data_IF_978266059871
#
_entry.id   IF_978266059871
#
_cell.length_a   1.000
_cell.length_b   1.000
_cell.length_c   1.000
_cell.angle_alpha   90.00
_cell.angle_beta   90.00
_cell.angle_gamma   90.00
#
_symmetry.space_group_name_H-M   'P 1'
#
loop_
_entity.id
_entity.type
_entity.pdbx_description
1 polymer ?
#
# COMPACT_ATOMS: atom_id res chain seq x y z
N UNK A 1 32.34 -47.95 41.97
CA UNK A 1 32.20 -46.62 42.42
C UNK A 1 30.40 -46.88 42.68
N UNK A 2 30.04 -46.84 43.82
CA UNK A 2 28.63 -46.14 43.88
C UNK A 2 27.97 -45.19 43.11
N UNK A 3 26.98 -44.74 43.11
CA UNK A 3 26.69 -43.37 42.84
C UNK A 3 26.33 -42.27 43.91
N UNK A 4 26.42 -42.98 45.54
CA UNK A 4 26.57 -41.81 46.63
C UNK A 4 28.20 -41.48 46.17
N UNK A 5 29.25 -42.59 46.30
CA UNK A 5 30.71 -42.10 46.05
C UNK A 5 30.52 -41.18 44.99
N UNK A 6 29.83 -41.37 44.39
CA UNK A 6 30.59 -40.34 42.64
C UNK A 6 30.17 -38.91 43.49
N UNK A 7 28.33 -38.50 43.41
CA UNK A 7 27.94 -37.69 44.51
C UNK A 7 28.61 -36.86 45.58
N UNK A 8 29.36 -37.80 46.15
CA UNK A 8 29.75 -37.13 47.20
C UNK A 8 31.52 -36.45 46.76
N UNK A 9 32.19 -37.00 45.76
CA UNK A 9 33.11 -36.61 44.87
C UNK A 9 32.79 -35.71 44.13
N UNK A 10 31.85 -35.41 43.02
CA UNK A 10 31.62 -34.35 42.43
C UNK A 10 31.15 -32.87 43.46
N UNK A 11 30.60 -33.14 44.77
CA UNK A 11 29.86 -32.21 46.03
C UNK A 11 31.30 -31.74 45.97
N UNK A 12 32.18 -32.09 46.43
CA UNK A 12 33.84 -31.74 46.79
C UNK A 12 34.16 -30.98 45.44
N UNK A 13 34.76 -31.48 44.47
CA UNK A 13 35.16 -31.10 43.68
C UNK A 13 34.83 -29.81 43.30
N UNK A 14 33.31 -29.50 43.08
CA UNK A 14 32.33 -28.24 42.83
C UNK A 14 32.81 -27.62 44.04
N UNK A 15 32.70 -27.66 45.17
CA UNK A 15 32.83 -26.86 46.80
C UNK A 15 34.56 -26.55 46.37
N UNK A 16 35.36 -27.27 45.83
CA UNK A 16 36.71 -26.99 45.88
C UNK A 16 37.29 -25.70 44.53
N UNK A 17 36.50 -26.02 43.51
CA UNK A 17 36.46 -25.23 42.56
C UNK A 17 35.88 -23.86 42.83
N UNK A 18 34.33 -23.60 43.64
CA UNK A 18 33.82 -22.31 44.02
C UNK A 18 35.30 -21.95 44.65
N UNK A 19 36.03 -22.50 45.65
CA UNK A 19 36.94 -21.92 47.02
C UNK A 19 37.75 -21.41 45.93
N UNK A 20 38.09 -21.78 44.93
CA UNK A 20 39.67 -21.80 44.24
C UNK A 20 39.29 -20.19 43.57
N UNK A 21 38.01 -20.10 42.58
CA UNK A 21 37.37 -18.91 42.27
C UNK A 21 37.01 -17.99 42.90
N UNK A 22 36.87 -18.42 44.35
CA UNK A 22 36.54 -17.08 45.64
C UNK A 22 37.61 -16.50 45.49
N UNK A 23 38.66 -17.51 45.88
CA UNK A 23 40.24 -17.25 46.33
C UNK A 23 41.21 -15.95 45.30
N UNK A 24 40.98 -16.56 44.04
CA UNK A 24 41.15 -15.74 43.07
C UNK A 24 40.73 -14.44 42.80
N UNK A 25 39.35 -14.30 43.23
CA UNK A 25 38.21 -13.04 42.95
C UNK A 25 38.97 -12.05 44.32
N UNK A 26 39.02 -12.77 45.55
CA UNK A 26 39.34 -12.10 46.59
C UNK A 26 40.78 -11.54 46.55
N UNK A 27 41.67 -12.35 45.66
CA UNK A 27 42.92 -12.00 45.84
C UNK A 27 43.19 -10.87 44.58
N UNK A 28 42.30 -10.55 43.31
CA UNK A 28 42.22 -9.89 42.68
C UNK A 28 41.69 -8.42 42.99
N UNK A 29 42.47 -7.67 43.34
CA UNK A 29 42.09 -5.85 43.44
C UNK A 29 41.25 -5.58 42.18
N UNK A 30 40.83 -6.12 41.87
CA UNK A 30 40.11 -5.66 40.51
C UNK A 30 39.32 -4.37 41.11
N UNK A 31 40.16 -3.35 41.15
CA UNK A 31 39.61 -1.72 41.21
C UNK A 31 38.30 -1.27 40.43
N UNK A 32 37.56 -1.63 40.23
CA UNK A 32 35.86 -1.86 39.10
C UNK A 32 35.34 -0.69 40.33
N UNK A 33 35.41 0.74 39.16
CA UNK A 33 34.97 1.71 39.89
C UNK A 33 33.86 1.44 38.95
N UNK A 34 32.21 1.24 39.17
CA UNK A 34 31.14 1.29 38.41
C UNK A 34 30.78 2.56 37.81
N UNK A 35 30.34 2.49 36.38
CA UNK A 35 30.24 3.61 35.72
C UNK A 35 28.66 4.51 36.84
N UNK A 36 28.62 5.68 36.05
CA UNK A 36 27.71 6.05 36.93
C UNK A 36 25.78 5.55 36.18
N UNK A 37 26.15 4.81 35.47
CA UNK A 37 24.80 4.08 34.43
C UNK A 37 24.61 2.64 34.93
N UNK A 38 25.82 2.20 35.23
CA UNK A 38 25.70 0.92 36.55
C UNK A 38 25.11 1.10 37.59
N UNK A 39 25.51 1.81 38.54
CA UNK A 39 25.53 2.43 39.83
C UNK A 39 23.83 2.49 39.73
N UNK A 40 23.19 3.38 38.37
CA UNK A 40 21.92 4.03 38.20
C UNK A 40 21.07 2.23 38.22
N UNK A 41 21.37 1.45 37.18
CA UNK A 41 20.86 0.27 37.17
C UNK A 41 20.69 -0.40 38.05
N UNK A 42 21.91 -0.76 39.36
CA UNK A 42 21.95 -1.36 39.97
C UNK A 42 20.90 -1.46 41.41
N UNK A 43 21.13 0.52 41.33
CA UNK A 43 19.61 0.35 42.55
C UNK A 43 18.74 0.56 42.37
N UNK A 44 18.30 0.54 40.80
CA UNK A 44 16.77 -0.05 40.06
C UNK A 44 16.59 -1.31 40.72
N UNK A 45 17.40 -1.98 40.44
CA UNK A 45 17.48 -3.54 40.47
C UNK A 45 16.94 -3.97 41.96
N UNK A 46 17.76 -3.51 42.95
CA UNK A 46 17.85 -3.34 44.04
C UNK A 46 16.53 -3.10 45.16
N UNK A 47 15.75 -2.04 44.25
CA UNK A 47 14.69 -1.21 44.89
C UNK A 47 13.56 -2.05 44.27
N UNK A 48 13.37 -2.98 43.01
CA UNK A 48 12.24 -3.72 43.09
C UNK A 48 12.69 -4.19 41.60
N UNK A 49 13.46 -5.55 42.41
CA UNK A 49 13.79 -7.06 41.45
C UNK A 49 12.63 -7.55 40.06
N UNK A 50 11.60 -7.64 40.34
CA UNK A 50 10.45 -8.20 39.79
C UNK A 50 9.96 -7.20 38.60
N UNK A 51 10.41 -5.92 38.69
CA UNK A 51 9.99 -4.95 37.89
C UNK A 51 10.72 -4.65 37.20
N UNK A 52 12.18 -4.49 37.42
CA UNK A 52 13.45 -4.62 36.73
C UNK A 52 13.61 -5.37 35.87
N UNK A 53 13.27 -6.92 35.88
CA UNK A 53 13.30 -8.21 35.41
C UNK A 53 11.70 -7.81 34.22
N UNK A 54 10.60 -7.70 34.89
CA UNK A 54 10.15 -7.48 33.64
C UNK A 54 10.38 -6.26 32.65
N UNK A 55 11.54 -4.99 32.68
CA UNK A 55 11.20 -4.32 31.89
C UNK A 55 12.21 -4.49 30.75
N UNK A 56 13.13 -5.76 31.32
CA UNK A 56 14.67 -5.91 30.65
C UNK A 56 13.76 -7.67 29.82
N UNK A 57 12.69 -8.23 30.27
CA UNK A 57 12.01 -9.29 29.26
C UNK A 57 10.95 -8.53 28.57
N UNK A 58 10.97 -6.93 28.54
CA UNK A 58 9.95 -6.66 27.47
C UNK A 58 10.85 -6.67 26.46
N UNK A 59 10.34 -7.68 25.21
CA UNK A 59 11.40 -7.16 24.17
C UNK A 59 11.13 -5.46 23.07
N UNK A 60 11.93 -4.90 22.81
CA UNK A 60 12.05 -3.87 22.60
C UNK A 60 11.60 -3.65 21.56
N UNK A 61 11.13 -4.55 20.93
CA UNK A 61 10.36 -4.52 19.37
C UNK A 61 9.11 -4.01 19.78
N UNK A 62 8.19 -4.58 20.35
CA UNK A 62 6.87 -4.35 20.94
C UNK A 62 6.59 -2.74 21.48
N UNK A 63 7.91 -2.09 21.69
CA UNK A 63 7.40 -0.98 21.74
C UNK A 63 7.74 0.05 20.72
N UNK A 64 8.79 -0.72 19.72
CA UNK A 64 8.86 -0.03 18.65
C UNK A 64 7.57 -0.12 17.57
N UNK A 65 6.47 -1.31 17.73
CA UNK A 65 5.84 -2.02 16.85
C UNK A 65 4.29 -0.98 17.14
N UNK A 66 4.50 -0.47 18.39
CA UNK A 66 3.53 0.07 19.34
C UNK A 66 3.34 1.93 18.69
N UNK A 67 4.53 2.12 18.79
CA UNK A 67 5.08 3.40 18.30
C UNK A 67 5.02 3.74 17.13
N UNK A 68 5.21 2.90 15.94
CA UNK A 68 5.24 2.23 14.46
C UNK A 68 4.28 2.20 14.17
N UNK A 69 2.95 1.75 14.61
CA UNK A 69 1.25 1.68 14.67
C UNK A 69 0.50 2.86 14.72
N UNK A 70 1.09 3.65 16.28
CA UNK A 70 0.02 4.84 16.07
C UNK A 70 0.45 6.37 15.18
N UNK A 71 2.32 5.75 14.73
CA UNK A 71 2.26 6.82 13.57
C UNK A 71 1.94 6.47 12.54
N UNK A 72 1.55 5.10 12.01
CA UNK A 72 1.05 5.13 10.80
C UNK A 72 -0.95 4.83 11.09
N UNK A 73 -1.20 5.07 12.10
CA UNK A 73 -2.84 5.31 12.16
C UNK A 73 -3.10 7.33 11.87
N UNK A 74 -2.15 7.95 12.44
CA UNK A 74 -2.08 9.25 12.60
C UNK A 74 -1.94 9.61 11.46
N UNK A 75 -1.01 9.23 10.65
CA UNK A 75 -0.75 9.25 9.01
C UNK A 75 -1.96 9.19 8.09
N UNK A 76 -2.54 7.75 7.94
CA UNK A 76 -3.71 7.37 7.65
C UNK A 76 -4.75 8.00 7.80
N UNK A 77 -5.17 8.64 8.99
CA UNK A 77 -6.63 9.46 9.17
C UNK A 77 -6.20 10.74 8.72
N UNK A 78 -5.16 11.39 8.94
CA UNK A 78 -4.51 12.88 8.59
C UNK A 78 -4.63 12.64 6.67
N UNK A 79 -4.15 11.58 6.08
CA UNK A 79 -3.85 11.87 4.86
C UNK A 79 -5.85 11.49 4.28
N UNK A 80 -6.58 10.02 4.68
CA UNK A 80 -7.98 9.52 4.67
C UNK A 80 -8.74 11.43 4.65
N UNK A 81 -8.48 12.26 5.75
CA UNK A 81 -9.18 13.34 5.90
C UNK A 81 -9.18 14.37 5.08
N UNK A 82 -7.57 14.87 4.51
CA UNK A 82 -7.29 15.35 3.31
C UNK A 82 -8.05 14.81 1.82
N UNK A 83 -7.89 13.95 1.78
CA UNK A 83 -8.27 12.85 0.71
C UNK A 83 -10.02 13.37 0.92
N UNK A 84 -10.64 13.48 1.51
CA UNK A 84 -12.35 13.83 1.90
C UNK A 84 -11.96 15.39 1.05
N UNK A 85 -11.77 16.33 1.54
CA UNK A 85 -11.37 17.70 1.71
C UNK A 85 -11.42 18.56 0.53
N UNK A 86 -10.04 17.60 0.11
CA UNK A 86 -9.24 18.39 -1.10
C UNK A 86 -9.40 16.87 -2.81
N UNK A 87 -9.81 17.66 -3.26
CA UNK A 87 -10.24 16.77 -5.07
C UNK A 87 -8.47 16.45 -5.25
N UNK A 88 -7.51 17.67 -5.08
CA UNK A 88 -6.42 17.65 -5.78
C UNK A 88 -5.55 16.66 -4.97
N UNK A 89 -5.47 16.60 -4.04
CA UNK A 89 -5.12 15.23 -2.75
C UNK A 89 -5.46 14.06 -3.32
N UNK A 90 -6.61 14.06 -3.58
CA UNK A 90 -7.20 12.84 -3.91
C UNK A 90 -6.43 12.14 -5.72
N UNK A 91 -6.50 13.56 -6.28
CA UNK A 91 -6.50 13.09 -7.49
C UNK A 91 -4.79 12.96 -7.67
N UNK A 92 -3.92 12.93 -6.50
CA UNK A 92 -2.41 12.82 -6.78
C UNK A 92 -2.29 11.37 -5.94
N UNK A 93 -3.10 11.17 -4.99
CA UNK A 93 -3.24 9.57 -3.93
C UNK A 93 -3.63 8.72 -5.28
N UNK A 94 -4.70 8.72 -6.16
CA UNK A 94 -5.01 8.06 -7.41
C UNK A 94 -3.78 7.52 -8.72
N UNK A 95 -2.79 8.55 -8.53
CA UNK A 95 -1.96 8.95 -9.23
C UNK A 95 -0.83 7.82 -8.98
N UNK A 96 -0.13 8.51 -7.65
CA UNK A 96 0.46 7.68 -7.17
C UNK A 96 0.24 5.93 -7.00
N UNK A 97 -0.57 5.87 -6.79
CA UNK A 97 -1.38 4.49 -7.01
C UNK A 97 -1.52 3.13 -7.88
N UNK A 98 -1.45 4.07 -9.10
CA UNK A 98 -1.64 3.78 -10.70
C UNK A 98 0.13 3.59 -11.45
N UNK A 99 0.85 4.96 -10.96
CA UNK A 99 2.28 5.00 -10.90
C UNK A 99 3.06 3.53 -10.35
N UNK A 100 2.24 2.41 -9.63
CA UNK A 100 3.60 1.72 -9.25
C UNK A 100 3.34 0.20 -9.64
N UNK A 101 2.76 0.28 -10.57
CA UNK A 101 2.52 -1.07 -11.88
C UNK A 101 3.66 -0.60 -13.18
N UNK A 102 4.77 -1.05 -13.21
CA UNK A 102 5.46 -1.00 -14.71
C UNK A 102 5.04 -1.43 -15.77
N UNK A 103 4.06 -1.92 -15.98
CA UNK A 103 3.43 -3.01 -16.84
C UNK A 103 1.90 -2.73 -17.31
N UNK A 104 1.52 -2.56 -16.22
CA UNK A 104 0.05 -2.15 -16.30
C UNK A 104 -0.56 -0.83 -15.13
N UNK A 105 -1.77 0.12 -15.65
CA UNK A 105 -2.48 0.88 -14.94
C UNK A 105 -3.69 0.49 -14.64
N UNK A 106 -3.82 0.60 -13.24
CA UNK A 106 -5.43 0.30 -12.96
C UNK A 106 -5.78 0.97 -12.28
N UNK A 107 -7.50 1.33 -12.66
CA UNK A 107 -8.05 2.39 -11.98
C UNK A 107 -9.06 1.80 -11.16
N UNK A 108 -8.98 1.75 -9.69
CA UNK A 108 -9.53 1.48 -8.91
C UNK A 108 -10.89 2.27 -8.44
N UNK A 109 -12.04 2.09 -8.25
CA UNK A 109 -13.41 3.09 -7.74
C UNK A 109 -13.41 2.48 -6.40
N UNK A 110 -13.53 3.42 -5.45
CA UNK A 110 -13.92 2.87 -3.92
C UNK A 110 -14.90 3.78 -3.05
N UNK A 111 -15.74 4.18 -4.26
CA UNK A 111 -16.93 5.26 -4.27
C UNK A 111 -18.34 4.46 -3.68
N UNK A 112 -18.92 5.55 -3.21
CA UNK A 112 -20.43 4.66 -3.17
C UNK A 112 -21.43 4.39 -4.57
N UNK A 113 -21.87 3.35 -4.24
CA UNK A 113 -22.41 2.83 -5.79
C UNK A 113 -23.67 4.01 -6.29
N UNK A 114 -23.48 4.43 -7.44
CA UNK A 114 -24.81 5.33 -7.98
C UNK A 114 -26.01 4.15 -8.24
N UNK A 115 -27.02 4.76 -7.50
CA UNK A 115 -28.46 4.04 -8.10
C UNK A 115 -29.39 5.49 -8.78
N UNK A 116 -29.00 5.01 -10.57
CA UNK A 116 -30.08 6.16 -11.07
C UNK A 116 -29.67 5.56 -12.80
N UNK A 117 -30.15 6.32 -13.89
CA UNK A 117 -30.42 5.76 -15.16
C UNK A 117 -29.11 6.14 -15.09
N UNK A 118 -28.29 5.80 -16.28
CA UNK A 118 -26.95 6.27 -16.98
C UNK A 118 -27.75 7.63 -17.74
N UNK A 119 -26.68 8.69 -17.62
CA UNK A 119 -26.94 9.67 -18.72
C UNK A 119 -26.87 9.40 -20.00
N UNK A 120 -27.06 9.66 -21.27
CA UNK A 120 -27.31 9.41 -22.30
C UNK A 120 -25.69 10.30 -22.96
N UNK A 121 -24.46 9.39 -23.55
CA UNK A 121 -23.28 10.69 -23.68
C UNK A 121 -23.30 9.94 -25.56
N UNK A 122 -22.67 11.03 -25.99
CA UNK A 122 -22.34 11.04 -27.63
C UNK A 122 -20.83 11.97 -28.12
N UNK A 123 -20.11 11.68 -29.09
CA UNK A 123 -19.47 11.79 -29.39
C UNK A 123 -19.42 13.16 -30.47
N UNK A 124 -19.93 14.64 -30.05
CA UNK A 124 -20.56 15.69 -30.74
C UNK A 124 -19.34 16.08 -31.91
N UNK A 125 -18.01 15.94 -32.30
CA UNK A 125 -17.66 16.31 -33.11
C UNK A 125 -16.91 14.80 -33.81
N UNK A 126 -17.55 14.15 -34.64
CA UNK A 126 -17.38 13.06 -35.16
C UNK A 126 -16.44 13.27 -36.29
N UNK A 127 -15.02 12.47 -36.53
CA UNK A 127 -14.79 12.81 -37.87
C UNK A 127 -15.78 12.45 -39.48
N UNK A 128 -15.57 13.25 -40.48
CA UNK A 128 -16.20 12.85 -41.41
C UNK A 128 -16.55 11.49 -41.79
N UNK A 129 -18.02 11.16 -42.12
CA UNK A 129 -18.19 9.58 -42.78
C UNK A 129 -18.50 9.28 -41.78
N UNK A 130 -18.28 9.33 -40.44
CA UNK A 130 -18.62 8.53 -39.35
C UNK A 130 -20.04 8.62 -38.66
N UNK A 131 -20.51 7.76 -38.36
CA UNK A 131 -22.42 7.89 -37.58
C UNK A 131 -22.62 6.64 -36.89
N UNK A 132 -23.84 7.31 -36.10
CA UNK A 132 -24.05 5.79 -34.98
C UNK A 132 -24.63 5.23 -35.55
N UNK A 133 -23.83 3.67 -35.49
CA UNK A 133 -24.70 2.14 -35.97
C UNK A 133 -25.25 1.63 -34.99
N UNK A 134 -24.61 1.17 -33.52
CA UNK A 134 -25.44 0.69 -32.61
C UNK A 134 -25.20 1.44 -31.14
N UNK A 135 -26.17 0.99 -30.73
CA UNK A 135 -26.21 1.89 -28.83
C UNK A 135 -26.89 0.78 -28.23
N UNK A 136 -25.89 0.34 -27.25
CA UNK A 136 -26.41 -0.40 -25.99
C UNK A 136 -26.45 0.68 -25.06
N UNK A 137 -27.52 0.19 -24.28
CA UNK A 137 -27.85 0.96 -22.63
C UNK A 137 -28.46 0.01 -21.62
N UNK A 138 -27.27 -0.58 -20.92
CA UNK A 138 -27.53 -1.08 -19.37
C UNK A 138 -27.15 0.29 -18.04
N UNK A 139 -28.28 -0.04 -17.07
CA UNK A 139 -28.22 1.19 -15.62
C UNK A 139 -27.00 1.32 -15.25
N UNK A 140 -25.98 0.99 -15.70
CA UNK A 140 -24.30 1.12 -14.99
C UNK A 140 -23.78 1.18 -16.22
N UNK A 141 -23.82 1.01 -17.55
CA UNK A 141 -22.76 1.15 -19.04
C UNK A 141 -23.86 1.56 -20.14
N UNK A 142 -23.29 2.55 -20.64
CA UNK A 142 -23.63 2.53 -22.03
C UNK A 142 -22.65 2.31 -22.94
N UNK A 143 -22.72 2.27 -24.11
CA UNK A 143 -22.14 1.56 -25.25
C UNK A 143 -22.68 2.13 -26.60
N UNK A 144 -21.47 3.12 -27.05
CA UNK A 144 -21.89 3.29 -28.66
C UNK A 144 -21.01 2.87 -29.51
N UNK A 145 -21.40 2.81 -30.44
CA UNK A 145 -20.69 2.11 -31.60
C UNK A 145 -20.71 3.12 -33.10
N UNK A 146 -19.55 3.91 -33.33
CA UNK A 146 -19.55 5.04 -34.40
C UNK A 146 -19.10 3.84 -35.68
N UNK A 147 -19.49 4.06 -36.89
CA UNK A 147 -19.30 3.63 -38.22
C UNK A 147 -18.76 4.21 -39.29
N UNK A 148 -18.02 4.32 -40.05
CA UNK A 148 -17.65 4.95 -40.87
C UNK A 148 -17.88 3.67 -42.16
N UNK A 149 -18.55 3.67 -42.66
CA UNK A 149 -19.61 2.85 -44.39
C UNK A 149 -18.40 2.75 -45.36
N UNK A 150 -17.80 4.30 -45.76
CA UNK A 150 -16.65 3.90 -46.37
C UNK A 150 -15.41 3.26 -46.26
N UNK A 151 -14.83 3.44 -45.47
CA UNK A 151 -13.74 3.16 -44.39
C UNK A 151 -13.99 1.73 -43.64
N UNK A 152 -15.04 1.60 -43.12
CA UNK A 152 -15.11 -0.03 -42.52
C UNK A 152 -14.43 0.48 -40.92
N UNK A 153 -14.55 1.70 -40.79
CA UNK A 153 -13.50 1.99 -39.81
C UNK A 153 -14.50 2.10 -38.75
N UNK A 154 -13.97 1.75 -37.14
CA UNK A 154 -15.52 2.06 -36.40
C UNK A 154 -14.44 2.61 -35.14
N UNK A 155 -15.27 3.88 -34.34
CA UNK A 155 -15.32 4.11 -33.02
C UNK A 155 -16.17 3.76 -31.79
N UNK A 156 -15.55 2.91 -30.87
CA UNK A 156 -16.09 2.99 -29.64
C UNK A 156 -16.12 3.83 -28.39
N UNK A 157 -17.48 4.48 -27.98
CA UNK A 157 -17.85 5.13 -27.04
C UNK A 157 -18.38 4.62 -25.65
N UNK A 158 -17.69 3.65 -24.90
CA UNK A 158 -17.95 3.27 -23.48
C UNK A 158 -18.21 4.22 -22.19
N UNK A 159 -19.54 4.41 -21.54
CA UNK A 159 -19.55 5.20 -20.41
C UNK A 159 -19.84 4.31 -19.41
N UNK A 160 -19.17 4.01 -18.10
CA UNK A 160 -19.29 2.89 -17.45
C UNK A 160 -19.18 3.68 -15.65
N UNK A 161 -20.10 3.47 -15.19
CA UNK A 161 -20.15 3.88 -13.54
C UNK A 161 -19.85 3.10 -13.05
N UNK A 162 -18.33 3.94 -12.20
CA UNK A 162 -17.33 3.40 -11.36
C UNK A 162 -17.58 2.66 -10.31
N UNK A 163 -18.58 1.46 -10.00
CA UNK A 163 -19.17 0.52 -9.22
C UNK A 163 -17.86 0.35 -8.31
N UNK A 164 -18.27 0.18 -6.54
CA UNK A 164 -17.40 -0.19 -5.03
C UNK A 164 -17.19 -1.27 -5.89
N UNK A 165 -15.39 -1.53 -5.85
CA UNK A 165 -14.84 -2.75 -5.68
C UNK A 165 -14.37 -2.87 -7.65
N UNK A 166 -15.51 -2.25 -8.30
CA UNK A 166 -14.56 -1.77 -10.01
C UNK A 166 -13.01 -1.73 -10.41
N UNK A 167 -12.43 -2.25 -11.18
CA UNK A 167 -11.30 -1.67 -11.15
C UNK A 167 -11.29 -2.19 -13.07
N UNK A 168 -10.37 -1.21 -13.68
CA UNK A 168 -9.98 -1.14 -15.14
C UNK A 168 -8.98 -0.96 -15.16
N UNK A 169 -8.40 -2.28 -15.94
CA UNK A 169 -6.69 -2.80 -16.08
C UNK A 169 -6.34 -2.23 -17.94
N UNK A 170 -5.22 -1.48 -17.45
CA UNK A 170 -4.86 -0.95 -19.23
C UNK A 170 -3.00 -1.44 -19.39
N UNK A 171 -2.88 -2.34 -19.69
CA UNK A 171 -1.62 -2.93 -20.70
C UNK A 171 -0.84 -2.19 -20.96
N UNK A 172 0.32 -1.46 -20.16
CA UNK A 172 1.05 -0.70 -20.95
C UNK A 172 2.56 -0.68 -21.81
N UNK A 173 2.49 -2.35 -21.44
CA UNK A 173 3.95 -2.96 -22.14
C UNK A 173 3.67 -2.84 -23.42
N UNK A 174 4.92 -2.45 -24.45
CA UNK A 174 4.73 -2.01 -25.65
C UNK A 174 3.83 -1.00 -26.20
N UNK A 175 2.88 0.27 -25.39
CA UNK A 175 2.36 1.09 -25.53
C UNK A 175 2.67 2.00 -24.89
N UNK A 176 2.69 3.46 -25.92
CA UNK A 176 2.91 5.47 -25.01
C UNK A 176 1.73 5.62 -24.78
N UNK A 177 2.28 5.64 -23.40
CA UNK A 177 0.68 6.28 -22.60
C UNK A 177 1.30 8.05 -22.85
N UNK A 178 0.15 8.68 -23.07
CA UNK A 178 -0.12 9.83 -23.67
C UNK A 178 -0.86 10.69 -22.21
N UNK A 179 -0.64 11.68 -21.70
CA UNK A 179 -1.50 12.50 -20.70
C UNK A 179 -2.46 13.41 -21.76
N UNK A 180 -3.73 13.58 -21.90
CA UNK A 180 -4.93 14.48 -22.82
C UNK A 180 -5.51 14.82 -21.28
N UNK A 181 -6.04 16.25 -22.16
CA UNK A 181 -7.38 16.39 -21.74
C UNK A 181 -8.48 16.32 -22.88
N UNK A 182 -9.86 16.20 -21.83
CA UNK A 182 -11.12 15.57 -22.75
C UNK A 182 -12.33 16.65 -21.35
N UNK A 183 -12.82 17.36 -22.27
CA UNK A 183 -13.47 18.34 -21.44
C UNK A 183 -13.41 19.30 -20.04
N UNK A 184 -11.64 19.29 -20.43
CA UNK A 184 -11.22 19.72 -18.90
C UNK A 184 -10.81 18.63 -17.84
N UNK A 185 -11.62 17.48 -18.07
CA UNK A 185 -10.98 16.12 -17.36
C UNK A 185 -9.62 15.97 -17.62
N UNK A 186 -9.13 15.58 -16.45
CA UNK A 186 -7.59 14.49 -17.39
C UNK A 186 -8.08 13.31 -17.54
N UNK A 187 -6.78 12.86 -18.80
CA UNK A 187 -7.04 11.59 -19.16
C UNK A 187 -5.85 11.09 -19.76
N UNK A 188 -6.01 9.99 -20.41
CA UNK A 188 -5.08 9.23 -21.32
C UNK A 188 -5.01 8.29 -22.20
N UNK A 189 -4.19 8.44 -23.24
CA UNK A 189 -4.36 8.11 -24.83
C UNK A 189 -3.00 7.25 -24.63
N UNK A 190 -3.17 6.10 -24.90
CA UNK A 190 -2.49 4.68 -24.94
C UNK A 190 -2.26 4.56 -26.72
N UNK A 191 -1.17 4.58 -27.30
CA UNK A 191 -1.05 4.60 -28.29
C UNK A 191 -0.70 3.12 -28.64
N UNK A 192 -0.25 2.34 -29.72
CA UNK A 192 -0.11 1.04 -30.25
C UNK A 192 0.52 1.30 -31.43
N UNK A 193 1.57 0.52 -31.80
CA UNK A 193 2.30 0.11 -33.21
C UNK A 193 1.26 -0.99 -33.48
N UNK A 194 1.21 -2.01 -32.62
CA UNK A 194 0.68 -3.43 -32.81
C UNK A 194 -1.00 -3.15 -32.75
N UNK A 195 -0.86 -2.60 -34.47
CA UNK A 195 -2.78 -2.64 -34.74
C UNK A 195 -3.87 -4.22 -34.79
N UNK A 196 -2.68 -5.04 -34.59
CA UNK A 196 -3.22 -6.29 -35.60
C UNK A 196 -4.01 -7.12 -33.60
N UNK A 197 -3.20 -6.49 -32.31
CA UNK A 197 -3.58 -7.10 -31.48
C UNK A 197 -4.16 -5.77 -30.76
N UNK A 198 -3.51 -4.79 -30.58
CA UNK A 198 -4.35 -3.77 -29.74
C UNK A 198 -4.95 -2.63 -30.05
N UNK A 199 -6.08 -1.79 -29.65
CA UNK A 199 -5.80 -0.66 -30.14
C UNK A 199 -5.89 0.68 -29.31
N UNK A 200 -5.79 1.94 -29.87
CA UNK A 200 -5.70 2.77 -29.63
C UNK A 200 -6.85 3.32 -28.73
N UNK A 201 -6.36 4.14 -27.70
CA UNK A 201 -7.35 3.83 -26.48
C UNK A 201 -7.68 5.01 -26.01
N UNK A 202 -8.72 6.06 -25.85
CA UNK A 202 -8.28 6.94 -24.59
C UNK A 202 -9.29 6.86 -23.44
N UNK A 203 -8.95 7.30 -22.33
CA UNK A 203 -9.79 7.10 -21.02
C UNK A 203 -9.73 7.91 -20.29
N UNK A 204 -10.81 8.24 -19.70
CA UNK A 204 -10.55 9.69 -18.73
C UNK A 204 -11.71 9.38 -17.61
N UNK A 205 -11.55 9.88 -16.59
CA UNK A 205 -12.81 10.00 -15.23
C UNK A 205 -13.17 11.14 -14.67
N UNK A 206 -14.68 11.52 -14.85
CA UNK A 206 -15.52 12.14 -14.28
C UNK A 206 -15.45 11.64 -12.64
N UNK A 207 -14.72 12.31 -11.99
CA UNK A 207 -15.02 11.86 -10.55
C UNK A 207 -16.56 12.44 -10.09
N UNK A 208 -16.67 13.78 -10.42
CA UNK A 208 -17.78 13.91 -9.41
C UNK A 208 -19.33 13.45 -9.89
N UNK A 209 -19.08 12.34 -11.68
CA UNK A 209 -20.09 11.77 -11.91
C UNK A 209 -20.01 10.45 -11.45
N UNK A 210 -18.89 10.12 -10.84
CA UNK A 210 -18.63 8.84 -10.71
C UNK A 210 -18.16 7.89 -12.06
N UNK A 211 -17.85 8.34 -13.40
CA UNK A 211 -18.13 8.00 -14.72
C UNK A 211 -16.81 8.13 -14.70
N UNK A 212 -16.00 6.79 -16.01
CA UNK A 212 -14.80 6.59 -16.11
C UNK A 212 -15.94 6.11 -17.98
N UNK A 213 -14.75 6.94 -18.93
CA UNK A 213 -14.86 7.34 -19.98
C UNK A 213 -13.87 6.73 -20.77
N UNK A 214 -14.28 6.00 -21.96
CA UNK A 214 -13.53 5.38 -22.89
C UNK A 214 -13.76 5.32 -23.95
N UNK A 215 -12.61 6.02 -25.16
CA UNK A 215 -12.91 6.09 -26.46
C UNK A 215 -11.70 4.77 -27.51
#
# INVERSE_FOLDING_TARGET
>A
MTDQELDTLMRRVLLDSLKLDAESVASGELAFEPTPRYQRQMAAMVKDPLKWERRRARPLWKNVAQKAAVILLVFSLSLGSLMAVSPTVRAAVVRWVTEWYETHIVYRYSGEQITGEMPQYEITDLPEGYAEDERVNWPSYVSVVYQNKDTGKTIYLDCTYMQQGSASDYVTDGVEVVPVTVNGLSGQLFLTDDWENKWNTITWIDAERNLQFEI
#
